data_IF_886689753583
#
_entry.id   IF_886689753583
#
_cell.length_a   1.000
_cell.length_b   1.000
_cell.length_c   1.000
_cell.angle_alpha   90.00
_cell.angle_beta   90.00
_cell.angle_gamma   90.00
#
_symmetry.space_group_name_H-M   'P 1'
#
loop_
_entity.id
_entity.type
_entity.pdbx_description
1 polymer ?
#
# COMPACT_ATOMS: atom_id res chain seq x y z
N UNK A 1 12.91 -24.31 -0.49
CA UNK A 1 11.78 -23.64 -1.60
C UNK A 1 12.45 -23.06 -2.82
N UNK A 2 12.50 -22.98 -4.18
CA UNK A 2 12.87 -22.15 -5.13
C UNK A 2 12.95 -20.88 -4.94
N UNK A 3 11.77 -19.94 -3.96
CA UNK A 3 12.10 -18.72 -3.89
C UNK A 3 13.28 -18.42 -2.71
N UNK A 4 13.08 -19.33 -1.91
CA UNK A 4 13.78 -19.07 -0.61
C UNK A 4 14.96 -19.21 -1.11
N UNK A 5 15.83 -19.94 -1.97
CA UNK A 5 16.91 -20.27 -2.52
C UNK A 5 17.44 -19.13 -3.33
N UNK A 6 16.99 -18.35 -4.32
CA UNK A 6 16.39 -17.20 -5.21
C UNK A 6 17.03 -15.91 -4.01
N UNK A 7 16.01 -16.34 -2.47
CA UNK A 7 16.54 -14.82 -1.66
C UNK A 7 17.91 -15.15 -0.72
N UNK A 8 18.31 -16.35 -0.66
CA UNK A 8 19.70 -16.35 0.02
C UNK A 8 21.05 -16.21 -1.06
N UNK A 9 20.94 -15.70 -2.74
CA UNK A 9 21.41 -15.46 -3.89
C UNK A 9 21.37 -14.47 -3.64
N UNK A 10 20.71 -13.70 -3.30
CA UNK A 10 20.39 -11.79 -3.25
C UNK A 10 20.51 -11.16 -1.73
N UNK A 11 21.08 -12.02 -0.99
CA UNK A 11 21.02 -11.49 0.51
C UNK A 11 22.28 -11.12 0.96
N UNK A 12 23.48 -11.37 0.11
CA UNK A 12 24.50 -10.31 0.04
C UNK A 12 23.99 -8.55 -0.46
N UNK A 13 23.41 -8.69 -1.44
CA UNK A 13 23.21 -7.18 -1.91
C UNK A 13 21.78 -6.60 -0.73
N UNK A 14 21.02 -7.48 -0.04
CA UNK A 14 20.03 -6.88 0.72
C UNK A 14 20.96 -6.21 2.10
N UNK A 15 21.78 -7.22 2.16
CA UNK A 15 22.63 -6.36 3.50
C UNK A 15 23.32 -5.12 3.05
N UNK A 16 23.77 -5.10 2.09
CA UNK A 16 24.52 -3.82 1.79
C UNK A 16 23.75 -2.48 1.50
N UNK A 17 22.81 -2.79 0.92
CA UNK A 17 21.70 -1.90 0.65
C UNK A 17 20.50 -1.36 1.91
N UNK A 18 20.46 -2.43 2.77
CA UNK A 18 19.24 -2.50 4.03
C UNK A 18 17.96 -2.79 2.99
N UNK A 19 18.27 -3.51 2.31
CA UNK A 19 17.03 -4.19 1.53
C UNK A 19 16.44 -5.30 1.99
N UNK A 20 15.36 -5.35 1.33
CA UNK A 20 14.53 -7.57 1.84
C UNK A 20 13.86 -7.64 0.72
N UNK A 21 12.69 -8.83 1.18
CA UNK A 21 11.74 -8.90 0.50
C UNK A 21 10.02 -8.17 1.04
N UNK A 22 10.34 -7.68 -0.25
CA UNK A 22 8.41 -7.17 -0.70
C UNK A 22 7.43 -8.34 -1.37
N UNK A 23 6.98 -8.52 -0.51
CA UNK A 23 5.58 -9.24 -1.11
C UNK A 23 3.80 -8.11 -1.21
N UNK A 24 4.25 -8.26 -2.69
CA UNK A 24 2.91 -7.65 -3.57
C UNK A 24 2.18 -8.29 -4.75
N UNK A 25 1.37 -7.87 -5.39
CA UNK A 25 1.16 -8.62 -6.68
C UNK A 25 -0.16 -7.89 -6.84
N UNK A 26 -1.51 -8.92 -7.08
CA UNK A 26 -2.46 -9.18 -6.84
C UNK A 26 -2.97 -8.07 -5.20
N UNK A 27 -3.57 -9.00 -4.26
CA UNK A 27 -3.87 -8.64 -2.83
C UNK A 27 -3.07 -9.94 -2.38
N UNK A 28 -1.99 -9.76 -1.43
CA UNK A 28 -1.42 -10.93 -1.22
C UNK A 28 -1.94 -11.62 -0.26
N UNK A 29 -2.68 -10.60 0.77
CA UNK A 29 -3.58 -11.23 1.37
C UNK A 29 -4.44 -11.96 1.44
N UNK A 30 -5.17 -12.52 0.15
CA UNK A 30 -5.65 -13.57 -0.48
C UNK A 30 -5.09 -14.96 -0.08
N UNK A 31 -3.41 -15.15 0.28
CA UNK A 31 -3.05 -16.07 0.11
C UNK A 31 -1.97 -16.21 1.59
N UNK A 32 -2.83 -16.06 3.13
CA UNK A 32 -2.11 -15.35 4.28
C UNK A 32 -1.08 -16.53 4.67
N UNK A 33 -1.31 -17.32 4.75
CA UNK A 33 -0.82 -18.83 4.90
C UNK A 33 0.49 -19.00 3.60
N UNK A 34 0.29 -18.64 2.76
CA UNK A 34 1.50 -18.48 2.07
C UNK A 34 2.80 -17.23 2.20
N UNK A 35 2.17 -16.00 2.17
CA UNK A 35 2.93 -14.91 2.54
C UNK A 35 3.67 -15.59 3.93
N UNK A 36 2.46 -15.59 4.96
CA UNK A 36 3.02 -16.21 6.57
C UNK A 36 4.22 -17.38 6.67
N UNK A 37 4.33 -18.34 6.05
CA UNK A 37 5.04 -19.01 5.75
C UNK A 37 6.48 -18.59 4.66
N UNK A 38 6.69 -17.66 3.85
CA UNK A 38 7.53 -17.48 3.66
C UNK A 38 8.13 -16.13 4.21
N UNK A 39 7.51 -15.25 4.63
CA UNK A 39 7.88 -14.47 6.16
C UNK A 39 8.70 -14.90 7.05
N UNK A 40 8.47 -16.06 7.60
CA UNK A 40 8.71 -16.80 8.46
C UNK A 40 10.36 -17.89 8.20
N UNK A 41 10.39 -17.70 6.73
CA UNK A 41 11.74 -18.50 6.45
C UNK A 41 12.33 -17.51 5.90
N UNK A 42 12.35 -16.49 5.58
CA UNK A 42 12.83 -14.95 5.09
C UNK A 42 13.40 -14.16 6.49
N UNK A 43 12.67 -14.17 7.61
CA UNK A 43 13.34 -13.86 9.03
C UNK A 43 14.44 -14.37 9.27
N UNK A 44 13.91 -16.00 9.05
CA UNK A 44 14.81 -17.15 9.80
C UNK A 44 16.59 -16.57 9.25
N UNK A 45 16.44 -16.63 8.06
CA UNK A 45 18.01 -16.10 7.27
C UNK A 45 18.27 -14.43 7.75
N UNK A 46 17.33 -13.80 8.11
CA UNK A 46 17.69 -12.45 8.16
C UNK A 46 17.42 -11.11 7.41
N UNK A 47 16.29 -11.61 6.27
CA UNK A 47 15.95 -10.77 5.18
C UNK A 47 14.41 -9.81 5.87
N UNK A 48 14.97 -8.55 5.95
CA UNK A 48 13.44 -7.90 6.08
C UNK A 48 12.30 -7.97 4.87
N UNK A 49 11.50 -8.03 6.04
CA UNK A 49 10.05 -8.59 4.93
C UNK A 49 8.87 -7.24 5.05
N UNK A 50 8.81 -6.90 3.97
CA UNK A 50 7.68 -6.08 3.73
C UNK A 50 6.19 -6.62 2.82
N UNK A 51 5.55 -6.19 3.46
CA UNK A 51 3.84 -6.41 2.95
C UNK A 51 3.27 -5.15 1.96
N UNK A 52 3.13 -5.34 1.14
CA UNK A 52 2.44 -4.39 0.18
C UNK A 52 1.16 -5.05 -0.38
N UNK A 53 0.39 -3.82 0.69
CA UNK A 53 -0.92 -4.73 0.55
C UNK A 53 -2.36 -3.58 0.37
N UNK A 54 -3.55 -3.56 -0.19
CA UNK A 54 -4.90 -2.62 -0.21
C UNK A 54 -5.23 -3.17 1.11
N UNK A 55 -5.36 -4.13 1.66
CA UNK A 55 -5.93 -4.36 2.80
C UNK A 55 -7.55 -5.16 2.59
N UNK A 56 -7.68 -5.49 1.50
CA UNK A 56 -8.70 -5.53 0.79
C UNK A 56 -8.84 -7.11 1.17
N UNK A 57 -8.79 -7.71 2.21
CA UNK A 57 -9.21 -8.93 2.21
C UNK A 57 -9.75 -9.69 3.80
N UNK A 58 -10.46 -10.76 3.73
CA UNK A 58 -11.27 -11.21 4.94
C UNK A 58 -10.10 -10.78 6.66
N UNK A 59 -10.99 -10.48 7.45
CA UNK A 59 -10.08 -10.06 8.44
C UNK A 59 -9.18 -10.60 9.59
N UNK A 60 -9.36 -11.87 9.46
CA UNK A 60 -8.45 -12.75 10.08
C UNK A 60 -7.00 -12.82 9.35
N UNK A 61 -7.27 -12.35 7.86
CA UNK A 61 -5.95 -13.24 6.78
C UNK A 61 -5.13 -11.76 7.53
N UNK A 62 -5.11 -10.98 7.58
CA UNK A 62 -4.11 -9.73 7.63
C UNK A 62 -3.51 -9.98 9.65
N UNK A 63 -3.96 -10.78 10.14
CA UNK A 63 -3.95 -10.84 11.60
C UNK A 63 -2.69 -12.17 11.46
N UNK A 64 -2.65 -13.23 10.24
CA UNK A 64 -2.17 -14.19 10.29
C UNK A 64 -0.75 -13.94 9.79
N UNK A 65 -0.15 -12.77 8.78
CA UNK A 65 0.87 -12.62 8.30
C UNK A 65 1.53 -10.95 9.36
N UNK A 66 0.70 -10.28 9.88
CA UNK A 66 1.62 -8.90 10.52
C UNK A 66 2.82 -9.79 11.44
N UNK A 67 2.17 -11.01 12.31
CA UNK A 67 3.19 -11.09 13.59
C UNK A 67 4.59 -11.45 12.75
N UNK A 68 4.67 -11.72 11.41
CA UNK A 68 5.67 -11.70 10.63
C UNK A 68 6.46 -10.97 9.61
N UNK A 69 5.97 -9.51 9.88
CA UNK A 69 5.94 -8.31 9.08
C UNK A 69 6.78 -7.70 9.72
N UNK A 70 8.17 -6.59 8.95
CA UNK A 70 8.58 -5.83 9.99
C UNK A 70 7.98 -4.81 9.25
N UNK A 71 7.73 -4.33 7.66
CA UNK A 71 7.61 -3.03 7.25
C UNK A 71 6.02 -3.55 6.56
N UNK A 72 4.80 -2.75 6.81
CA UNK A 72 3.90 -2.69 5.89
C UNK A 72 3.43 -1.37 4.90
N UNK A 73 2.96 -1.52 3.95
CA UNK A 73 2.99 -0.47 2.98
C UNK A 73 1.36 -0.99 2.60
N UNK A 74 0.86 -0.06 3.34
CA UNK A 74 -0.77 0.15 3.46
C UNK A 74 -1.37 0.77 2.30
N UNK A 75 -1.93 0.50 1.12
CA UNK A 75 -2.36 1.15 -0.29
C UNK A 75 -4.06 1.88 0.62
N UNK A 76 -4.27 2.70 0.54
CA UNK A 76 -5.10 3.70 0.61
C UNK A 76 -5.53 4.40 -0.93
N UNK A 77 -6.62 4.40 -1.62
CA UNK A 77 -6.95 4.54 -3.03
C UNK A 77 -7.79 6.01 -2.52
N UNK A 78 -9.10 5.73 -1.96
CA UNK A 78 -10.24 6.85 -1.46
C UNK A 78 -10.67 6.44 -0.08
N UNK A 79 -10.73 7.90 0.56
CA UNK A 79 -11.77 7.26 1.90
C UNK A 79 -13.17 7.20 1.32
N UNK A 80 -13.51 8.29 0.54
CA UNK A 80 -14.96 8.30 0.53
C UNK A 80 -15.43 7.28 -0.13
N UNK A 81 -16.36 6.50 0.31
CA UNK A 81 -17.14 5.12 0.04
C UNK A 81 -17.35 5.22 -0.90
N UNK A 82 -18.16 6.19 -1.80
CA UNK A 82 -18.73 5.93 -2.74
C UNK A 82 -17.69 6.65 -3.71
N UNK A 83 -16.68 7.15 -3.82
CA UNK A 83 -15.66 7.84 -4.80
C UNK A 83 -15.18 5.99 -5.05
N UNK A 84 -14.62 5.74 -3.63
CA UNK A 84 -14.42 4.25 -3.72
C UNK A 84 -14.61 3.25 -4.35
N UNK A 85 -15.97 2.85 -4.38
CA UNK A 85 -16.90 2.32 -5.09
C UNK A 85 -16.30 2.48 -6.77
N UNK A 86 -16.71 3.64 -7.16
CA UNK A 86 -16.72 3.80 -8.66
C UNK A 86 -15.52 3.95 -9.09
N UNK A 87 -14.12 3.60 -8.47
CA UNK A 87 -12.97 3.31 -8.46
C UNK A 87 -12.59 2.36 -8.89
N UNK A 88 -13.48 1.20 -7.75
CA UNK A 88 -13.06 -0.15 -7.56
C UNK A 88 -13.81 -0.91 -7.11
N UNK A 89 -15.05 -0.92 -7.68
CA UNK A 89 -16.40 -1.90 -7.46
C UNK A 89 -16.33 -2.33 -6.57
N UNK A 90 -15.94 -1.98 -5.36
CA UNK A 90 -16.15 -2.48 -4.13
C UNK A 90 -15.60 -1.40 -2.72
N UNK A 91 -16.72 -1.49 -1.78
CA UNK A 91 -16.14 -0.50 -0.37
C UNK A 91 -14.88 -0.52 0.26
N UNK A 92 -14.90 0.32 0.96
CA UNK A 92 -13.61 0.63 1.82
C UNK A 92 -13.55 0.14 3.00
N UNK A 93 -14.90 -0.38 3.56
CA UNK A 93 -14.85 -0.73 5.39
C UNK A 93 -14.03 -1.65 5.76
N UNK A 94 -14.33 -2.94 5.10
CA UNK A 94 -12.80 -3.77 5.07
C UNK A 94 -11.53 -3.39 4.89
N UNK A 95 -11.20 -2.77 4.41
CA UNK A 95 -9.56 -1.80 3.90
C UNK A 95 -9.23 -1.08 5.35
N UNK A 96 -10.70 -0.02 5.97
CA UNK A 96 -10.38 0.59 6.77
C UNK A 96 -10.48 -0.11 8.10
N UNK A 97 -11.29 -1.43 8.37
CA UNK A 97 -10.94 -2.27 9.61
C UNK A 97 -9.45 -2.49 9.49
N UNK A 98 -8.84 -2.91 8.55
CA UNK A 98 -7.79 -4.03 8.40
C UNK A 98 -6.43 -2.78 8.56
N UNK A 99 -6.80 -1.85 8.03
CA UNK A 99 -5.65 -0.59 8.48
C UNK A 99 -5.76 -0.11 9.84
N UNK A 100 -6.67 -0.39 11.06
CA UNK A 100 -7.12 -0.65 11.91
C UNK A 100 -6.01 -1.46 12.70
N UNK A 101 -5.84 -2.72 12.39
CA UNK A 101 -5.51 -4.05 12.60
C UNK A 101 -3.95 -3.55 12.31
N UNK A 102 -3.35 -3.22 11.53
CA UNK A 102 -2.15 -3.34 11.00
C UNK A 102 -1.76 -2.15 11.90
N UNK A 103 -1.92 -0.70 12.13
CA UNK A 103 -1.70 -0.27 13.14
C UNK A 103 -1.61 -0.59 14.50
N UNK A 104 -2.26 -1.43 14.64
CA UNK A 104 -2.36 -1.44 16.17
C UNK A 104 -0.73 -3.04 16.16
N UNK A 105 -0.23 -3.21 15.32
CA UNK A 105 0.76 -4.07 15.19
C UNK A 105 2.12 -3.94 15.32
N UNK A 106 3.41 -4.53 15.48
CA UNK A 106 4.52 -3.59 15.91
C UNK A 106 4.92 -3.81 14.75
N UNK A 107 4.66 -4.29 13.50
CA UNK A 107 5.03 -3.49 12.05
C UNK A 107 5.15 -2.46 11.85
N UNK A 108 6.49 -2.19 11.26
CA UNK A 108 7.09 -0.40 10.95
C UNK A 108 5.84 -0.31 9.74
N UNK A 109 5.05 1.12 9.60
CA UNK A 109 3.79 1.47 8.79
C UNK A 109 4.14 2.86 7.71
N UNK A 110 4.01 2.84 6.40
CA UNK A 110 3.85 3.77 5.56
C UNK A 110 2.53 3.68 4.94
N UNK A 111 1.16 4.78 4.91
CA UNK A 111 0.21 4.89 4.05
C UNK A 111 0.69 4.77 2.89
N UNK A 112 0.25 4.34 1.59
CA UNK A 112 0.37 4.44 0.10
C UNK A 112 -0.53 5.08 -0.36
N UNK A 113 -0.82 6.39 -0.80
CA UNK A 113 -1.86 7.58 -1.16
C UNK A 113 -1.38 7.17 -3.30
N UNK A 114 -2.40 6.89 -3.83
CA UNK A 114 -2.14 7.16 -5.37
C UNK A 114 -2.80 8.16 -5.74
N UNK A 115 -2.15 9.32 -6.05
CA UNK A 115 -2.55 10.73 -6.37
C UNK A 115 -3.09 10.45 -8.03
N UNK A 116 -4.62 10.22 -8.01
CA UNK A 116 -4.87 9.90 -9.49
C UNK A 116 -5.95 11.66 -9.27
N UNK A 117 -5.33 12.37 -10.68
CA UNK A 117 -5.87 13.50 -11.01
C UNK A 117 -7.10 13.77 -11.12
N UNK A 118 -7.87 14.63 -10.84
CA UNK A 118 -9.50 14.74 -11.39
C UNK A 118 -9.93 13.87 -10.07
N UNK A 119 -9.81 12.62 -9.81
CA UNK A 119 -10.27 11.71 -8.72
C UNK A 119 -10.31 11.76 -7.37
N UNK A 120 -9.58 11.79 -6.67
CA UNK A 120 -9.11 12.26 -5.41
C UNK A 120 -7.64 12.80 -5.28
N UNK A 121 -7.88 14.09 -5.97
CA UNK A 121 -6.52 15.40 -6.17
C UNK A 121 -7.55 16.49 -5.25
N UNK A 122 -8.44 16.74 -4.89
CA UNK A 122 -9.40 17.67 -4.21
C UNK A 122 -8.71 18.20 -2.40
N UNK A 123 -8.97 19.35 -2.62
CA UNK A 123 -8.65 19.92 -1.31
C UNK A 123 -9.65 18.83 0.18
N UNK A 124 -10.67 18.60 -0.74
CA UNK A 124 -11.77 17.29 0.16
C UNK A 124 -10.40 15.97 0.55
N UNK A 125 -10.29 15.52 -0.66
CA UNK A 125 -9.36 14.16 -0.92
C UNK A 125 -8.36 14.47 0.75
N UNK A 126 -7.61 16.02 0.44
CA UNK A 126 -6.55 16.14 0.85
C UNK A 126 -6.74 16.12 2.39
N UNK A 127 -8.49 16.76 2.84
CA UNK A 127 -8.87 17.03 4.25
C UNK A 127 -9.04 15.60 4.81
N UNK A 128 -9.81 14.29 4.13
CA UNK A 128 -10.07 13.09 4.48
C UNK A 128 -9.20 12.08 4.87
N UNK A 129 -8.08 12.28 3.64
CA UNK A 129 -6.49 11.36 4.33
C UNK A 129 -5.75 12.28 5.68
N UNK A 130 -6.28 13.39 5.91
CA UNK A 130 -5.78 13.97 6.79
C UNK A 130 -6.15 13.42 8.24
N UNK A 131 -7.41 13.61 8.09
CA UNK A 131 -8.70 13.15 9.11
C UNK A 131 -8.17 11.91 9.40
N UNK A 132 -8.22 11.33 8.65
CA UNK A 132 -7.92 9.39 8.60
C UNK A 132 -6.43 9.39 9.58
N UNK A 133 -5.27 10.03 8.87
CA UNK A 133 -4.30 9.73 9.87
C UNK A 133 -3.90 9.93 10.80
N UNK A 134 -4.84 11.61 11.47
CA UNK A 134 -4.36 11.76 12.59
C UNK A 134 -5.27 11.23 13.36
N UNK A 135 -6.88 10.77 13.26
CA UNK A 135 -7.13 9.74 14.23
C UNK A 135 -6.98 7.93 14.27
N UNK A 136 -5.81 7.90 13.58
CA UNK A 136 -4.65 6.77 13.88
C UNK A 136 -3.91 6.85 15.42
N UNK A 137 -3.91 5.65 16.97
CA UNK A 137 -3.26 5.90 17.42
C UNK A 137 -1.62 6.10 17.71
N UNK A 138 -1.44 6.42 16.36
CA UNK A 138 0.50 6.45 16.20
C UNK A 138 0.53 7.40 15.20
N UNK A 139 1.77 8.03 14.99
CA UNK A 139 1.83 8.66 13.72
C UNK A 139 2.20 7.63 12.55
N UNK A 140 1.68 7.73 11.60
CA UNK A 140 2.20 7.03 10.54
C UNK A 140 1.91 7.97 8.97
N UNK A 141 3.47 7.72 8.63
CA UNK A 141 3.74 8.85 7.47
C UNK A 141 3.05 8.21 5.85
N UNK A 142 2.69 9.24 5.04
CA UNK A 142 1.99 8.72 3.85
C UNK A 142 3.09 9.16 2.96
N UNK A 143 3.09 8.32 2.07
CA UNK A 143 3.85 8.39 0.35
C UNK A 143 2.66 8.20 -0.26
N UNK A 144 3.41 9.55 -0.95
CA UNK A 144 1.78 9.97 -1.99
C UNK A 144 2.53 9.74 -3.67
N UNK A 145 2.22 8.80 -4.19
CA UNK A 145 2.66 7.92 -5.53
C UNK A 145 2.03 8.82 -6.68
N UNK A 146 2.29 9.48 -7.37
CA UNK A 146 2.07 9.92 -8.74
C UNK A 146 1.80 8.79 -9.37
N UNK A 147 -0.26 9.10 -10.15
CA UNK A 147 -0.84 8.23 -10.86
C UNK A 147 -0.09 7.92 -12.20
N UNK A 148 0.51 6.65 -12.86
CA UNK A 148 0.90 6.61 -14.17
C UNK A 148 0.49 5.34 -15.12
N UNK A 149 0.47 5.25 -15.85
CA UNK A 149 -0.36 4.62 -16.88
C UNK A 149 0.84 3.04 -17.39
N UNK A 150 1.56 3.10 -16.78
CA UNK A 150 2.48 1.51 -16.44
C UNK A 150 1.41 0.54 -16.59
N UNK A 151 0.15 0.49 -15.62
CA UNK A 151 -0.46 -0.89 -15.84
C UNK A 151 -1.59 -0.89 -16.81
N UNK A 152 -1.69 0.39 -17.79
CA UNK A 152 -2.36 0.29 -19.12
C UNK A 152 -2.21 -1.45 -20.01
N UNK A 153 -1.21 -1.53 -19.42
CA UNK A 153 -0.97 -2.83 -20.68
C UNK A 153 -1.65 -4.00 -19.81
N UNK A 154 -1.50 -4.18 -18.68
CA UNK A 154 -1.81 -5.60 -17.81
C UNK A 154 -4.04 -5.48 -18.21
N UNK A 155 -3.96 -4.49 -18.41
CA UNK A 155 -5.65 -4.34 -19.34
C UNK A 155 -5.98 -4.65 -20.31
N UNK A 156 -5.30 -4.73 -21.04
CA UNK A 156 -5.25 -5.00 -22.60
C UNK A 156 -5.04 -6.35 -23.00
N UNK A 157 -4.05 -7.03 -21.92
CA UNK A 157 -3.49 -8.34 -22.25
C UNK A 157 -4.74 -9.07 -21.06
N UNK A 158 -5.67 -8.47 -20.68
CA UNK A 158 -6.87 -9.40 -19.86
C UNK A 158 -7.55 -9.04 -20.78
N UNK A 159 -7.44 -8.55 -21.97
CA UNK A 159 -8.79 -8.26 -22.39
C UNK A 159 -9.93 -6.98 -22.03
N UNK A 160 -9.58 -6.38 -21.01
CA UNK A 160 -10.27 -5.73 -20.02
C UNK A 160 -9.97 -3.94 -20.84
N UNK A 161 -10.80 -3.21 -20.36
CA UNK A 161 -11.04 -1.63 -20.76
C UNK A 161 -10.34 -1.13 -19.61
N UNK A 162 -9.52 -0.46 -19.81
CA UNK A 162 -8.34 0.68 -18.62
C UNK A 162 -9.85 1.24 -18.44
N UNK A 163 -10.55 1.43 -16.98
CA UNK A 163 -10.75 2.79 -16.31
C UNK A 163 -10.87 4.45 -16.11
N UNK A 164 -9.04 3.63 -16.33
CA UNK A 164 -8.53 5.39 -16.26
C UNK A 164 -7.69 5.69 -17.31
N UNK A 165 -8.26 4.58 -18.38
CA UNK A 165 -7.71 5.33 -19.88
C UNK A 165 -7.59 6.71 -20.38
N UNK A 166 -8.15 7.47 -20.00
CA UNK A 166 -8.56 9.34 -20.47
C UNK A 166 -8.04 9.91 -18.97
N UNK A 167 -7.67 8.90 -18.42
CA UNK A 167 -6.69 10.26 -17.07
C UNK A 167 -5.31 10.50 -17.25
N UNK A 168 -5.18 11.59 -17.05
CA UNK A 168 -3.57 12.01 -17.40
C UNK A 168 -2.82 10.99 -16.12
N UNK A 169 -1.23 11.01 -16.62
CA UNK A 169 -0.05 10.85 -15.09
C UNK A 169 -0.44 12.06 -14.74
N UNK A 170 -0.30 12.06 -13.30
CA UNK A 170 0.39 13.17 -12.35
C UNK A 170 1.06 14.03 -12.70
N UNK A 171 1.28 15.01 -12.20
CA UNK A 171 2.02 15.62 -12.84
C UNK A 171 3.11 16.10 -11.57
N UNK A 172 4.49 16.42 -11.41
CA UNK A 172 4.98 17.07 -10.28
C UNK A 172 4.37 18.21 -9.48
N UNK A 173 3.96 18.90 -10.15
CA UNK A 173 3.14 20.26 -9.96
C UNK A 173 1.85 19.73 -9.03
N UNK A 174 0.98 18.97 -9.30
CA UNK A 174 0.10 18.34 -9.22
C UNK A 174 0.15 17.30 -7.93
N UNK A 175 1.63 16.81 -7.77
CA UNK A 175 1.40 15.93 -6.32
C UNK A 175 2.61 16.69 -5.05
N UNK A 176 3.39 17.74 -5.32
CA UNK A 176 3.99 18.88 -4.77
C UNK A 176 2.39 19.71 -4.03
N UNK A 177 1.69 19.66 -5.11
CA UNK A 177 0.72 20.06 -4.69
C UNK A 177 -0.05 20.10 -3.11
N UNK A 178 -0.38 18.42 -3.40
CA UNK A 178 -1.18 17.45 -2.53
C UNK A 178 0.08 17.59 -1.27
N UNK A 179 1.27 17.21 -1.24
CA UNK A 179 1.85 16.68 -0.29
C UNK A 179 1.91 18.17 0.32
N UNK A 180 2.11 19.42 -0.37
CA UNK A 180 2.32 20.79 0.73
C UNK A 180 0.90 20.92 1.57
N UNK A 181 -0.32 20.55 0.76
CA UNK A 181 -1.77 20.30 1.81
C UNK A 181 -1.30 19.19 3.31
N UNK A 182 -0.52 17.92 2.62
CA UNK A 182 -0.63 17.53 3.48
C UNK A 182 0.53 17.94 4.67
N UNK A 183 1.43 18.26 4.22
CA UNK A 183 2.60 18.89 5.14
C UNK A 183 2.01 19.92 6.25
N UNK A 184 1.27 20.99 5.48
CA UNK A 184 0.67 22.10 6.21
C UNK A 184 -0.01 21.33 7.61
N UNK A 185 -0.80 20.14 7.01
CA UNK A 185 -1.51 20.03 7.92
C UNK A 185 -0.99 19.10 9.52
N UNK A 186 0.25 18.94 9.31
CA UNK A 186 1.21 18.42 10.22
C UNK A 186 1.49 16.72 9.96
N UNK A 187 1.30 16.09 8.61
CA UNK A 187 0.98 15.04 8.37
C UNK A 187 3.04 14.78 8.06
N UNK A 188 3.37 14.02 8.20
CA UNK A 188 4.74 13.58 8.09
C UNK A 188 4.56 12.59 6.64
N UNK A 189 5.14 13.27 5.16
CA UNK A 189 5.19 13.07 4.05
C UNK A 189 6.76 11.78 3.85
N UNK A 190 6.19 10.83 3.58
CA UNK A 190 7.96 10.13 3.29
C UNK A 190 8.22 10.13 2.04
#
# INVERSE_FOLDING_TARGET
>A
TEILDQLKDYKPFFDLSEGGLTVSGGEPLLQPGFVSDLFIKAGEIGIHRTLDTSGFCRHGNILTVLPHTDLVMFSIKVIDQEKHRKLTDTGNEEILKNLKLAVNSEAEMVICYVLIPTINDSVADAQDITDLVKSLPREIPVQILPYHKMGTIKWREMGLCDPLAAIPPATPAELKSFQDQLGAAGIQIY
#
